data_IF_437119000027
#
_entry.id   IF_437119000027
#
_cell.length_a   1.000
_cell.length_b   1.000
_cell.length_c   1.000
_cell.angle_alpha   90.00
_cell.angle_beta   90.00
_cell.angle_gamma   90.00
#
_symmetry.space_group_name_H-M   'P 1'
#
loop_
_entity.id
_entity.type
_entity.pdbx_description
1 polymer ?
#
# COMPACT_ATOMS: atom_id res chain seq x y z
N UNK A 1 3.79 -4.51 14.82
CA UNK A 1 4.15 -5.02 13.61
C UNK A 1 4.80 -4.17 12.59
N UNK A 2 5.73 -4.54 11.64
CA UNK A 2 6.49 -3.23 10.80
C UNK A 2 6.90 -4.52 9.81
N UNK A 3 7.16 -3.79 8.51
CA UNK A 3 7.81 -4.71 7.25
C UNK A 3 9.48 -5.14 7.80
N UNK A 4 9.82 -6.04 7.60
CA UNK A 4 11.31 -6.80 7.88
C UNK A 4 12.16 -7.05 6.67
N UNK A 5 13.27 -7.66 6.83
CA UNK A 5 14.01 -7.56 5.72
C UNK A 5 13.57 -8.99 5.15
N UNK A 6 13.05 -10.11 5.57
CA UNK A 6 12.81 -11.45 5.86
C UNK A 6 11.41 -11.13 4.78
N UNK A 7 10.67 -10.32 5.26
CA UNK A 7 9.62 -10.45 4.11
C UNK A 7 9.56 -9.58 2.74
N UNK A 8 10.88 -9.57 2.55
CA UNK A 8 10.86 -8.42 1.18
C UNK A 8 11.99 -9.39 0.24
N UNK A 9 11.30 -9.56 -1.11
CA UNK A 9 12.25 -10.33 -1.82
C UNK A 9 13.15 -9.27 -3.20
N UNK A 10 14.35 -8.84 -2.98
CA UNK A 10 14.71 -7.42 -3.36
C UNK A 10 16.04 -7.86 -4.51
N UNK A 11 15.78 -8.44 -6.06
CA UNK A 11 16.76 -8.97 -6.95
C UNK A 11 17.51 -7.77 -6.93
N UNK A 12 18.47 -8.27 -7.81
CA UNK A 12 19.23 -7.39 -8.49
C UNK A 12 19.35 -6.34 -9.51
N UNK A 13 17.86 -6.88 -10.09
CA UNK A 13 16.98 -5.78 -11.43
C UNK A 13 16.01 -6.72 -11.40
N UNK A 14 14.99 -6.19 -11.73
CA UNK A 14 13.64 -6.25 -12.10
C UNK A 14 12.84 -6.14 -11.37
N UNK A 15 11.56 -6.97 -10.91
CA UNK A 15 10.40 -6.73 -10.36
C UNK A 15 11.25 -7.23 -9.00
N UNK A 16 10.86 -6.76 -7.80
CA UNK A 16 10.67 -7.55 -6.30
C UNK A 16 9.23 -8.08 -5.56
N UNK A 17 9.29 -8.64 -4.52
CA UNK A 17 8.08 -8.88 -4.08
C UNK A 17 8.32 -8.87 -2.47
N UNK A 18 7.28 -8.32 -1.14
CA UNK A 18 6.71 -7.83 -0.37
C UNK A 18 5.94 -9.03 0.55
N UNK A 19 5.99 -9.90 1.41
CA UNK A 19 5.31 -10.98 1.77
C UNK A 19 4.44 -10.02 3.20
N UNK A 20 3.42 -9.33 2.80
CA UNK A 20 2.67 -8.80 3.68
C UNK A 20 1.74 -9.73 4.54
N UNK A 21 2.34 -9.73 5.95
CA UNK A 21 1.00 -10.83 6.82
C UNK A 21 -0.24 -9.49 7.47
N UNK A 22 -1.43 -9.87 6.80
CA UNK A 22 -2.76 -9.31 7.78
C UNK A 22 -2.44 -8.92 9.08
N UNK A 23 -1.63 -7.86 9.19
CA UNK A 23 -1.37 -7.14 10.61
C UNK A 23 -3.02 -7.00 11.16
N UNK A 24 -3.00 -7.31 12.27
CA UNK A 24 -4.15 -6.66 12.99
C UNK A 24 -4.30 -5.15 13.14
N UNK A 25 -4.96 -4.40 12.19
CA UNK A 25 -5.03 -2.84 12.31
C UNK A 25 -4.93 -2.32 13.81
N UNK A 26 -4.09 -1.48 14.38
CA UNK A 26 -3.83 -0.84 15.57
C UNK A 26 -4.75 0.75 14.59
N UNK A 27 -6.04 0.51 14.79
CA UNK A 27 -6.86 1.76 14.87
C UNK A 27 -6.59 2.52 16.11
N UNK A 28 -5.48 3.22 15.89
CA UNK A 28 -5.44 4.42 16.90
C UNK A 28 -6.58 4.83 16.86
N UNK A 29 -6.89 5.03 18.31
CA UNK A 29 -8.25 5.74 19.03
C UNK A 29 -8.27 7.13 18.59
N UNK A 30 -8.56 7.21 17.16
CA UNK A 30 -9.41 8.99 16.48
C UNK A 30 -10.97 8.62 16.01
N UNK A 31 -11.29 7.57 15.97
CA UNK A 31 -12.23 7.20 15.33
C UNK A 31 -12.80 5.68 16.28
N UNK A 32 -14.81 6.12 16.43
CA UNK A 32 -15.64 5.96 16.88
C UNK A 32 -15.15 5.44 18.84
N UNK A 33 -16.27 6.46 19.48
CA UNK A 33 -16.64 6.98 20.76
C UNK A 33 -17.26 5.10 21.01
N UNK A 34 -16.14 4.51 22.12
CA UNK A 34 -16.72 4.07 23.02
C UNK A 34 -15.72 3.53 24.06
N UNK A 35 -15.98 3.00 25.06
CA UNK A 35 -15.05 3.10 26.00
C UNK A 35 -14.86 1.56 26.05
N UNK A 36 -13.69 1.04 25.99
CA UNK A 36 -12.67 0.16 27.32
C UNK A 36 -11.03 -0.59 26.46
N UNK A 37 -10.96 -0.66 27.51
CA UNK A 37 -9.40 -0.93 27.50
C UNK A 37 -9.37 -2.57 27.51
N UNK A 38 -7.76 -3.23 26.86
CA UNK A 38 -7.24 -4.73 26.72
C UNK A 38 -8.02 -5.28 27.03
N UNK A 39 -8.24 -6.85 26.85
CA UNK A 39 -8.56 -7.97 26.98
C UNK A 39 -7.65 -8.79 26.22
N UNK A 40 -6.45 -9.30 26.84
CA UNK A 40 -6.02 -10.27 26.52
C UNK A 40 -6.49 -11.50 27.36
N UNK A 41 -7.57 -12.34 26.51
CA UNK A 41 -7.73 -13.39 26.63
C UNK A 41 -8.15 -13.89 25.67
N UNK A 42 -7.10 -15.04 25.55
CA UNK A 42 -7.21 -16.38 24.09
C UNK A 42 -8.06 -17.49 24.20
N UNK A 43 -8.44 -17.27 23.15
CA UNK A 43 -8.72 -19.03 22.50
C UNK A 43 -9.13 -19.25 21.58
N UNK A 44 -8.64 -20.42 20.65
CA UNK A 44 -9.30 -20.95 19.61
C UNK A 44 -10.49 -20.16 18.64
N UNK A 45 -9.46 -19.76 17.70
CA UNK A 45 -9.65 -20.14 15.95
C UNK A 45 -8.48 -19.83 15.35
N UNK A 46 -7.88 -20.60 14.67
CA UNK A 46 -6.21 -20.78 13.55
C UNK A 46 -7.28 -20.82 12.22
N UNK A 47 -7.29 -19.31 11.69
CA UNK A 47 -7.70 -19.03 10.41
C UNK A 47 -5.60 -18.82 10.30
N UNK A 48 -5.42 -19.26 9.40
CA UNK A 48 -3.64 -18.68 8.71
C UNK A 48 -3.53 -17.51 8.68
N UNK A 49 -2.87 -16.71 8.90
CA UNK A 49 -2.48 -15.86 8.79
C UNK A 49 -2.43 -15.56 6.95
N UNK A 50 -3.49 -14.99 6.57
CA UNK A 50 -3.68 -14.70 5.28
C UNK A 50 -2.17 -13.28 5.02
N UNK A 51 -1.15 -13.88 4.55
CA UNK A 51 -0.04 -13.13 3.37
C UNK A 51 -0.24 -13.35 2.11
N UNK A 52 -0.43 -11.90 2.10
CA UNK A 52 -0.32 -11.28 0.30
C UNK A 52 1.05 -10.95 -0.29
N UNK A 53 0.74 -11.53 -1.16
CA UNK A 53 1.87 -11.09 -1.86
C UNK A 53 1.85 -9.88 -2.80
N UNK A 54 2.69 -8.51 -3.00
CA UNK A 54 2.76 -7.38 -3.37
C UNK A 54 3.79 -7.15 -4.25
N UNK A 55 3.87 -7.08 -5.66
CA UNK A 55 5.06 -6.83 -5.72
C UNK A 55 5.65 -5.83 -6.13
N UNK A 56 6.58 -5.57 -6.44
CA UNK A 56 7.42 -4.33 -5.93
C UNK A 56 8.63 -4.24 -7.12
N UNK A 57 8.07 -2.60 -8.07
CA UNK A 57 8.34 -2.22 -8.90
C UNK A 57 9.74 -1.58 -8.98
N UNK A 58 10.74 -1.76 -10.24
CA UNK A 58 11.59 -1.80 -9.97
C UNK A 58 12.34 -0.36 -9.35
N UNK A 59 11.32 0.70 -9.53
CA UNK A 59 11.82 2.09 -8.74
C UNK A 59 12.29 1.87 -7.17
N UNK A 60 11.30 1.24 -6.75
CA UNK A 60 10.80 1.20 -5.60
C UNK A 60 11.89 0.06 -4.65
N UNK A 61 11.91 -1.08 -5.61
CA UNK A 61 13.51 -1.64 -5.55
C UNK A 61 14.65 -1.11 -4.97
N UNK A 62 14.88 -0.15 -5.64
CA UNK A 62 15.93 -0.05 -5.85
C UNK A 62 16.13 1.12 -4.78
N UNK A 63 14.64 2.31 -4.27
CA UNK A 63 14.51 2.80 -3.27
C UNK A 63 14.70 2.30 -1.96
N UNK A 64 14.35 0.67 -1.98
CA UNK A 64 14.44 -0.30 -0.67
C UNK A 64 15.82 -0.64 -0.15
N UNK A 65 16.55 -0.89 -1.45
CA UNK A 65 17.89 -1.92 -1.35
C UNK A 65 18.81 0.09 -0.62
N UNK A 66 18.70 0.68 -1.73
CA UNK A 66 19.89 2.23 -1.34
C UNK A 66 19.55 2.64 0.57
N UNK A 67 18.21 2.40 0.98
CA UNK A 67 17.44 2.57 2.39
C UNK A 67 18.28 1.32 3.03
N UNK A 68 18.35 -0.13 2.73
CA UNK A 68 18.97 -1.07 3.52
C UNK A 68 20.03 -0.97 3.33
N UNK A 69 20.93 -0.47 2.42
CA UNK A 69 22.32 0.02 2.41
C UNK A 69 22.54 1.27 3.09
N UNK A 70 22.21 2.08 3.19
CA UNK A 70 22.62 3.22 4.08
C UNK A 70 22.07 3.43 5.30
N UNK A 71 21.09 2.77 5.75
CA UNK A 71 20.38 2.48 7.40
C UNK A 71 20.45 1.66 8.33
N UNK A 72 20.42 0.37 7.10
CA UNK A 72 21.03 -1.26 7.81
C UNK A 72 19.32 -1.73 8.09
N UNK A 73 18.99 -2.76 8.91
CA UNK A 73 17.57 -3.02 9.49
C UNK A 73 17.86 -3.13 10.69
N UNK A 74 17.08 -3.02 11.98
CA UNK A 74 16.97 -2.95 13.62
C UNK A 74 17.48 -4.61 13.85
N UNK A 75 17.53 -4.43 14.83
CA UNK A 75 18.24 -5.94 15.21
C UNK A 75 16.56 -7.15 15.54
N UNK A 76 15.23 -6.74 15.60
CA UNK A 76 14.57 -7.53 15.17
C UNK A 76 14.44 -7.30 13.46
N UNK A 77 14.85 -6.96 12.68
CA UNK A 77 14.79 -6.93 11.13
C UNK A 77 13.80 -6.11 10.60
N UNK A 78 13.50 -4.93 11.05
CA UNK A 78 12.47 -4.16 10.72
C UNK A 78 13.23 -3.09 9.79
N UNK A 79 12.50 -2.76 8.90
CA UNK A 79 13.52 -1.94 7.86
C UNK A 79 12.97 -0.04 8.47
N UNK A 80 11.62 -0.10 8.94
CA UNK A 80 11.73 1.53 9.49
C UNK A 80 11.47 1.30 11.11
N UNK A 81 12.67 1.90 11.73
CA UNK A 81 12.60 2.17 12.92
C UNK A 81 13.08 3.33 13.39
N UNK A 82 12.48 3.92 14.58
CA UNK A 82 13.50 5.08 15.38
C UNK A 82 15.28 4.54 15.42
N UNK A 83 15.90 5.59 15.51
CA UNK A 83 17.35 5.78 15.83
C UNK A 83 17.73 4.78 17.25
N UNK A 84 16.48 5.16 18.54
CA UNK A 84 16.83 4.63 19.63
C UNK A 84 16.27 3.06 19.67
N UNK A 85 15.33 2.86 18.42
CA UNK A 85 14.65 1.60 18.55
C UNK A 85 13.34 1.59 18.64
N UNK A 86 12.52 0.85 18.25
CA UNK A 86 10.89 0.90 18.26
C UNK A 86 10.27 1.73 16.84
N UNK A 87 8.92 1.50 17.01
CA UNK A 87 8.20 1.63 15.73
C UNK A 87 7.68 3.20 15.66
N UNK A 88 7.97 3.72 14.80
CA UNK A 88 8.45 5.28 14.16
C UNK A 88 6.00 5.05 14.48
N UNK A 89 5.91 6.57 15.58
CA UNK A 89 4.60 6.93 15.83
C UNK A 89 3.90 7.75 14.92
N UNK A 90 2.95 7.35 14.53
CA UNK A 90 2.01 7.79 13.50
C UNK A 90 1.94 9.88 13.31
N UNK A 91 2.22 10.67 14.08
CA UNK A 91 3.03 12.14 14.54
C UNK A 91 3.61 12.08 13.87
N UNK A 92 5.10 11.65 13.70
CA UNK A 92 6.18 11.67 12.93
C UNK A 92 6.13 11.30 11.74
N UNK A 93 5.68 10.60 11.50
CA UNK A 93 5.22 9.86 10.04
C UNK A 93 4.38 11.30 9.16
N UNK A 94 3.50 11.65 9.85
CA UNK A 94 2.61 12.81 9.31
C UNK A 94 3.50 14.40 9.29
N UNK A 95 3.89 14.35 10.05
CA UNK A 95 5.09 15.83 10.05
C UNK A 95 5.86 15.59 8.70
N UNK A 96 7.09 14.64 8.84
CA UNK A 96 7.88 14.23 7.67
C UNK A 96 7.05 14.14 6.64
N UNK A 97 5.99 14.11 6.37
CA UNK A 97 5.20 13.81 5.51
C UNK A 97 4.45 15.06 4.71
N UNK A 98 4.05 16.20 5.91
CA UNK A 98 3.82 17.77 5.35
C UNK A 98 5.22 18.39 4.55
N UNK A 99 6.30 17.83 5.28
CA UNK A 99 7.94 18.96 5.02
C UNK A 99 7.58 17.61 3.52
N UNK A 100 7.71 16.85 3.18
CA UNK A 100 7.84 16.49 1.79
C UNK A 100 7.22 17.00 1.19
N UNK A 101 5.83 16.99 1.38
CA UNK A 101 4.86 17.89 0.22
C UNK A 101 5.22 19.56 -0.42
N UNK A 102 5.73 19.97 1.00
CA UNK A 102 5.78 21.48 0.74
C UNK A 102 7.55 21.50 -0.29
N UNK A 103 8.31 20.46 -0.13
CA UNK A 103 9.45 20.28 -1.14
C UNK A 103 9.32 20.12 -2.64
N UNK A 104 8.38 19.35 -2.64
CA UNK A 104 8.10 18.08 -3.75
C UNK A 104 6.63 19.27 -4.89
N UNK A 105 5.97 19.47 -4.12
CA UNK A 105 4.63 20.71 -4.67
C UNK A 105 4.52 21.65 -4.87
N UNK A 106 4.26 22.26 -6.14
CA UNK A 106 3.81 24.08 -5.80
C UNK A 106 3.10 24.15 -4.87
N UNK A 107 3.31 25.79 -4.43
CA UNK A 107 2.22 26.10 -3.27
C UNK A 107 0.94 26.25 -3.13
N UNK A 108 0.61 26.46 -4.03
CA UNK A 108 -1.00 26.24 -5.25
C UNK A 108 -1.42 24.85 -4.65
N UNK A 109 -0.47 23.71 -4.66
CA UNK A 109 -0.96 22.61 -4.87
C UNK A 109 -0.48 21.91 -3.61
N UNK A 110 0.11 22.47 -2.32
CA UNK A 110 0.32 22.29 -1.08
C UNK A 110 -0.79 23.20 0.11
N UNK A 111 -1.53 23.97 -0.86
CA UNK A 111 -2.79 24.42 -0.02
C UNK A 111 -3.95 23.89 -0.39
N UNK A 112 -3.87 22.89 -1.25
CA UNK A 112 -4.90 22.27 -1.57
C UNK A 112 -5.01 20.68 -1.17
N UNK A 113 -6.14 19.94 -0.95
CA UNK A 113 -6.23 18.44 -0.48
C UNK A 113 -5.42 17.93 -1.00
N UNK A 114 -4.64 18.01 -2.50
CA UNK A 114 -3.82 17.25 -2.94
C UNK A 114 -2.69 16.03 -1.71
N UNK A 115 -2.69 15.01 -2.20
CA UNK A 115 -2.04 14.29 -1.24
C UNK A 115 -1.92 15.00 0.25
N UNK A 116 -3.12 15.32 0.47
CA UNK A 116 -2.65 16.44 2.21
C UNK A 116 -2.54 15.29 3.11
N UNK A 117 -2.72 13.51 3.00
CA UNK A 117 -1.65 12.24 3.96
C UNK A 117 -1.78 11.62 3.42
N UNK A 118 -0.70 10.89 3.82
CA UNK A 118 -0.10 10.08 3.66
C UNK A 118 -1.24 8.95 2.87
N UNK A 119 -2.31 8.77 3.57
CA UNK A 119 -3.43 7.73 2.89
C UNK A 119 -3.81 8.06 1.40
N UNK A 120 -3.61 9.10 1.12
CA UNK A 120 -4.50 9.54 0.14
C UNK A 120 -3.55 9.05 -1.14
N UNK A 121 -2.27 8.32 -0.84
CA UNK A 121 -1.08 8.18 -1.67
C UNK A 121 -1.46 6.66 -2.34
N UNK A 122 -2.29 5.63 -1.06
CA UNK A 122 -2.49 4.59 -1.46
C UNK A 122 -3.83 4.42 -2.61
N UNK A 123 -5.03 6.01 -2.03
CA UNK A 123 -6.04 6.11 -2.88
C UNK A 123 -5.48 6.31 -4.37
N UNK A 124 -4.66 7.28 -4.88
CA UNK A 124 -3.91 7.49 -5.80
C UNK A 124 -3.28 5.53 -6.65
N UNK A 125 -2.48 5.23 -5.93
CA UNK A 125 -2.01 3.89 -6.55
C UNK A 125 -3.20 3.06 -7.08
N UNK A 126 -4.22 2.81 -6.36
CA UNK A 126 -5.08 2.05 -6.51
C UNK A 126 -6.15 2.77 -7.81
N UNK A 127 -6.31 3.98 -7.28
CA UNK A 127 -7.21 4.43 -8.85
C UNK A 127 -6.24 4.38 -9.88
N UNK A 128 -4.87 4.73 -10.36
CA UNK A 128 -3.87 4.33 -10.75
C UNK A 128 -4.02 2.95 -11.74
N UNK A 129 -3.67 2.10 -11.17
CA UNK A 129 -3.66 0.44 -11.57
C UNK A 129 -4.84 0.21 -11.76
N UNK A 130 -5.91 0.42 -11.48
CA UNK A 130 -7.39 0.25 -11.92
C UNK A 130 -7.65 1.12 -13.59
N UNK A 131 -7.18 2.28 -13.76
CA UNK A 131 -7.11 3.24 -14.55
C UNK A 131 -6.24 2.75 -15.98
N UNK A 132 -5.21 2.31 -15.77
CA UNK A 132 -4.18 1.56 -16.04
C UNK A 132 -4.52 -0.18 -17.17
N UNK A 133 -5.70 -0.07 -16.28
CA UNK A 133 -6.75 -1.65 -17.27
C UNK A 133 -5.98 -3.40 -16.60
N UNK A 134 -5.03 -2.51 -15.00
CA UNK A 134 -5.05 -4.11 -14.61
C UNK A 134 -6.60 -4.81 -13.72
N UNK A 135 -6.48 -5.98 -13.58
CA UNK A 135 -8.04 -6.65 -13.20
C UNK A 135 -8.25 -6.23 -11.77
N UNK A 136 -8.92 -5.97 -11.68
CA UNK A 136 -9.67 -5.74 -10.35
C UNK A 136 -9.84 -6.51 -9.19
N UNK A 137 -9.85 -7.88 -9.93
CA UNK A 137 -8.79 -8.86 -8.21
C UNK A 137 -7.44 -8.86 -8.04
N UNK A 138 -7.07 -8.64 -8.89
CA UNK A 138 -5.20 -8.60 -8.71
C UNK A 138 -5.34 -7.11 -7.90
N UNK A 139 -5.99 -5.99 -8.35
CA UNK A 139 -5.91 -4.64 -7.29
C UNK A 139 -6.00 -5.13 -5.75
N UNK A 140 -7.50 -5.72 -6.00
CA UNK A 140 -8.19 -6.29 -4.28
C UNK A 140 -7.13 -6.72 -3.69
N UNK A 141 -6.39 -8.02 -4.25
CA UNK A 141 -5.31 -8.89 -3.65
C UNK A 141 -4.58 -7.88 -3.00
N UNK A 142 -3.71 -7.74 -4.17
CA UNK A 142 -2.07 -6.85 -3.61
C UNK A 142 -2.34 -5.17 -2.71
N UNK A 143 -3.73 -4.59 -3.16
CA UNK A 143 -4.36 -3.66 -1.65
C UNK A 143 -4.71 -4.19 -0.57
N UNK A 144 -4.97 -5.73 -0.19
CA UNK A 144 -5.60 -6.09 0.96
C UNK A 144 -7.06 -5.88 1.68
N UNK A 145 -7.75 -5.40 0.65
CA UNK A 145 -9.48 -4.97 0.18
C UNK A 145 -10.02 -5.65 0.24
N UNK A 146 -11.21 -5.81 0.26
CA UNK A 146 -12.09 -6.63 -0.40
C UNK A 146 -12.98 -6.05 -1.65
N UNK A 147 -13.41 -6.82 -2.46
CA UNK A 147 -13.56 -6.64 -4.16
C UNK A 147 -14.80 -5.29 -3.76
N UNK A 148 -15.79 -5.23 -2.92
CA UNK A 148 -17.03 -4.81 -2.75
C UNK A 148 -16.12 -3.34 -1.91
N UNK A 149 -15.50 -3.02 -1.25
CA UNK A 149 -14.99 -2.36 -0.54
C UNK A 149 -14.02 -1.42 -1.97
N UNK A 150 -13.69 -2.46 -2.61
CA UNK A 150 -12.68 -1.42 -3.95
C UNK A 150 -14.10 -0.84 -4.80
N UNK A 151 -14.94 -2.18 -5.56
CA UNK A 151 -15.68 -1.15 -5.82
C UNK A 151 -16.98 -0.12 -6.02
N UNK A 152 -17.37 -0.39 -4.77
CA UNK A 152 -17.63 1.17 -4.35
C UNK A 152 -17.25 2.24 -4.07
N UNK A 153 -15.73 2.07 -4.00
CA UNK A 153 -15.17 3.68 -3.84
C UNK A 153 -14.04 3.88 -5.02
N UNK A 154 -14.45 2.89 -6.09
CA UNK A 154 -13.58 3.21 -7.34
C UNK A 154 -14.49 3.03 -8.84
N UNK A 155 -15.65 2.48 -8.28
CA UNK A 155 -16.48 2.49 -9.63
C UNK A 155 -16.29 3.72 -10.71
N UNK A 156 -16.12 4.55 -10.58
CA UNK A 156 -16.07 5.87 -11.52
C UNK A 156 -15.02 5.76 -12.33
N UNK A 157 -13.73 5.59 -11.70
CA UNK A 157 -12.35 5.25 -12.12
C UNK A 157 -12.18 4.05 -13.32
N UNK A 158 -13.55 2.80 -13.28
CA UNK A 158 -13.95 1.81 -14.13
C UNK A 158 -14.75 2.73 -15.60
N UNK A 159 -15.63 3.21 -14.96
CA UNK A 159 -16.61 3.95 -16.00
C UNK A 159 -16.05 4.84 -17.03
N UNK A 160 -16.20 5.04 -17.74
CA UNK A 160 -15.73 5.72 -19.37
C UNK A 160 -14.48 4.61 -20.42
N UNK A 161 -14.47 3.47 -20.24
CA UNK A 161 -13.43 2.41 -20.52
C UNK A 161 -13.45 1.38 -21.82
N UNK A 162 -14.80 2.12 -22.29
CA UNK A 162 -15.67 1.36 -23.11
C UNK A 162 -14.57 1.04 -24.75
N UNK A 163 -14.03 2.32 -24.99
CA UNK A 163 -13.20 2.36 -26.34
C UNK A 163 -11.86 1.17 -26.11
N UNK A 164 -11.20 0.99 -24.76
CA UNK A 164 -10.21 0.20 -24.76
C UNK A 164 -10.77 -1.15 -24.25
N UNK A 165 -11.78 -1.29 -23.15
CA UNK A 165 -12.82 -2.99 -23.53
C UNK A 165 -13.10 -3.21 -24.59
N UNK A 166 -13.15 -2.47 -26.04
CA UNK A 166 -13.86 -2.49 -27.00
C UNK A 166 -12.51 -3.03 -28.25
N UNK A 167 -11.32 -2.20 -27.54
CA UNK A 167 -9.84 -2.67 -28.05
C UNK A 167 -9.69 -3.61 -28.02
N UNK A 168 -9.65 -4.49 -27.08
CA UNK A 168 -9.15 -5.84 -26.41
C UNK A 168 -10.34 -7.09 -26.97
N UNK A 169 -11.80 -6.38 -26.88
CA UNK A 169 -12.30 -7.79 -27.46
C UNK A 169 -11.78 -7.60 -29.09
N UNK A 170 -11.77 -6.90 -29.40
CA UNK A 170 -11.13 -6.42 -31.40
C UNK A 170 -10.06 -7.29 -31.35
N UNK A 171 -9.00 -7.14 -30.42
CA UNK A 171 -7.84 -7.83 -30.84
C UNK A 171 -7.71 -9.33 -30.30
N UNK A 172 -8.90 -9.37 -29.35
CA UNK A 172 -9.22 -11.06 -29.08
C UNK A 172 -9.91 -12.22 -30.02
N UNK A 173 -10.51 -11.16 -31.19
CA UNK A 173 -11.79 -11.45 -32.01
C UNK A 173 -10.68 -11.83 -33.09
N UNK A 174 -9.32 -11.16 -33.55
CA UNK A 174 -8.96 -11.46 -34.73
C UNK A 174 -7.41 -12.51 -34.65
N UNK A 175 -7.72 -13.12 -33.16
CA UNK A 175 -6.87 -14.46 -33.01
C UNK A 175 -7.41 -15.70 -33.40
N UNK A 176 -8.90 -15.29 -33.95
CA UNK A 176 -9.73 -16.41 -34.51
C UNK A 176 -9.66 -16.30 -35.56
N UNK A 177 -9.79 -14.89 -36.43
CA UNK A 177 -9.86 -15.38 -38.01
C UNK A 177 -8.66 -16.00 -38.68
#
# INVERSE_FOLDING_TARGET
>A
MGLTGADLKLPEAGWGAALLNRTRSSVGKRWTDYSETHDDQGRKNRLAEEVRLVPIPPQLLTILRQHIDTFGTAEDGRLFTKERGGVDGSSTYYRVWQEARALALPPAAVASPLAARPYDLRHSALSTWLNSGVDTTEVVERAGNSVEVLLSRYAKCIDGRQEIANGKIEELSREYE
#
